data_IF_019914272058
#
_entry.id   IF_019914272058
#
_cell.length_a   1.000
_cell.length_b   1.000
_cell.length_c   1.000
_cell.angle_alpha   90.00
_cell.angle_beta   90.00
_cell.angle_gamma   90.00
#
_symmetry.space_group_name_H-M   'P 1'
#
loop_
_entity.id
_entity.type
_entity.pdbx_description
1 polymer ?
#
# COMPACT_ATOMS: atom_id res chain seq x y z
N UNK A 1 9.82 -16.99 -13.82
CA UNK A 1 8.53 -16.72 -13.08
C UNK A 1 6.72 -17.79 -14.05
N UNK A 2 6.14 -17.70 -13.22
CA UNK A 2 5.18 -18.30 -14.07
C UNK A 2 4.63 -17.49 -15.11
N UNK A 3 3.93 -17.31 -16.25
CA UNK A 3 3.29 -17.07 -17.13
C UNK A 3 2.37 -15.81 -16.60
N UNK A 4 1.54 -16.20 -15.67
CA UNK A 4 0.75 -15.13 -15.05
C UNK A 4 0.90 -13.68 -13.87
N UNK A 5 2.70 -14.01 -14.25
CA UNK A 5 3.13 -13.14 -13.12
C UNK A 5 4.19 -11.68 -14.33
N UNK A 6 3.67 -10.60 -13.71
CA UNK A 6 4.48 -9.42 -14.87
C UNK A 6 5.19 -9.10 -13.83
N UNK A 7 6.70 -8.63 -13.78
CA UNK A 7 7.02 -7.10 -13.27
C UNK A 7 7.26 -5.93 -13.82
N UNK A 8 7.17 -5.39 -13.12
CA UNK A 8 7.13 -3.85 -13.32
C UNK A 8 7.71 -2.84 -13.21
N UNK A 9 8.66 -1.78 -13.75
CA UNK A 9 9.16 -0.98 -12.92
C UNK A 9 8.19 -0.02 -12.39
N UNK A 10 8.16 1.64 -11.57
CA UNK A 10 7.22 1.97 -11.20
C UNK A 10 6.33 2.70 -12.21
N UNK A 11 7.87 2.94 -13.26
CA UNK A 11 7.45 4.26 -14.46
C UNK A 11 6.13 3.71 -15.23
N UNK A 12 5.76 2.25 -14.99
CA UNK A 12 4.89 1.15 -15.74
C UNK A 12 3.91 0.95 -14.52
N UNK A 13 3.62 1.51 -13.92
CA UNK A 13 2.47 1.34 -12.73
C UNK A 13 1.41 1.67 -12.98
N UNK A 14 0.94 2.64 -13.76
CA UNK A 14 -0.74 2.80 -14.56
C UNK A 14 -1.02 1.60 -15.35
N UNK A 15 -0.25 0.63 -16.21
CA UNK A 15 -0.11 -0.47 -16.64
C UNK A 15 -0.38 -1.79 -15.59
N UNK A 16 0.26 -1.79 -15.22
CA UNK A 16 0.64 -2.79 -14.17
C UNK A 16 -0.49 -2.73 -13.42
N UNK A 17 -1.80 -1.81 -13.32
CA UNK A 17 -2.72 -1.70 -12.07
C UNK A 17 -3.98 -1.40 -12.98
N UNK A 18 -3.68 -2.27 -14.38
CA UNK A 18 -5.11 -1.92 -15.45
C UNK A 18 -5.83 -3.27 -15.29
N UNK A 19 -6.94 -2.97 -14.96
CA UNK A 19 -7.97 -4.19 -14.61
C UNK A 19 -7.55 -4.91 -13.24
N UNK A 20 -6.95 -4.34 -12.26
CA UNK A 20 -6.33 -4.58 -10.92
C UNK A 20 -8.00 -4.48 -10.11
N UNK A 21 -8.26 -5.70 -9.22
CA UNK A 21 -9.47 -6.22 -8.43
C UNK A 21 -8.80 -5.81 -7.00
N UNK A 22 -7.45 -6.14 -6.91
CA UNK A 22 -7.07 -5.44 -5.51
C UNK A 22 -5.42 -5.48 -5.46
N UNK A 23 -5.06 -4.18 -5.01
CA UNK A 23 -3.67 -3.38 -4.71
C UNK A 23 -3.43 -4.19 -3.54
N UNK A 24 -1.99 -4.74 -2.78
CA UNK A 24 -1.05 -4.84 -2.16
C UNK A 24 -0.07 -4.00 -2.03
N UNK A 25 -0.09 -3.32 -1.11
CA UNK A 25 1.00 -2.25 -0.85
C UNK A 25 2.17 -3.05 0.27
N UNK A 26 3.24 -3.22 -0.42
CA UNK A 26 4.52 -4.21 0.32
C UNK A 26 5.48 -2.65 0.26
N UNK A 27 5.54 -1.78 1.24
CA UNK A 27 6.43 -0.65 1.55
C UNK A 27 7.55 -1.61 2.66
N UNK A 28 8.72 -1.07 2.42
CA UNK A 28 9.37 -0.85 4.56
C UNK A 28 9.11 0.46 5.16
N UNK A 29 9.31 0.87 6.47
CA UNK A 29 8.59 1.56 7.05
C UNK A 29 9.02 3.02 6.54
N UNK A 30 10.24 2.98 5.72
CA UNK A 30 11.10 4.17 5.38
C UNK A 30 10.55 4.64 3.98
N UNK A 31 9.62 3.48 3.16
CA UNK A 31 9.05 3.68 1.80
C UNK A 31 6.96 4.48 1.92
N UNK A 32 6.89 4.25 3.51
CA UNK A 32 5.14 4.98 3.60
C UNK A 32 5.01 6.19 3.09
N UNK A 33 5.96 6.79 3.13
CA UNK A 33 6.00 8.32 3.15
C UNK A 33 6.17 8.61 1.23
N UNK A 34 6.85 7.67 1.03
CA UNK A 34 7.02 7.28 -0.65
C UNK A 34 5.67 6.94 -1.80
N UNK A 35 5.23 6.02 -0.67
CA UNK A 35 3.66 4.91 -1.36
C UNK A 35 2.82 5.96 -1.21
N UNK A 36 2.74 6.72 -0.25
CA UNK A 36 1.32 8.37 0.32
C UNK A 36 2.10 9.64 -0.88
N UNK A 37 2.58 9.81 -1.42
CA UNK A 37 2.88 10.62 -2.10
C UNK A 37 3.14 9.93 -3.53
N UNK A 38 3.58 9.23 -3.71
CA UNK A 38 3.80 9.04 -5.66
C UNK A 38 3.15 7.65 -6.13
N UNK A 39 2.85 6.84 -4.65
CA UNK A 39 1.84 5.64 -5.52
C UNK A 39 0.38 5.56 -5.11
N UNK A 40 0.12 5.84 -3.85
CA UNK A 40 -1.52 6.04 -3.85
C UNK A 40 -1.99 7.24 -4.39
N UNK A 41 -1.54 7.90 -5.05
CA UNK A 41 -2.59 9.16 -5.89
C UNK A 41 -2.87 8.20 -7.40
N UNK A 42 -2.18 6.98 -7.72
CA UNK A 42 -1.84 6.66 -9.20
C UNK A 42 -3.19 5.60 -8.60
N UNK A 43 -3.48 5.00 -7.79
CA UNK A 43 -4.65 4.06 -7.42
C UNK A 43 -6.28 3.99 -8.37
N UNK A 44 -6.28 3.08 -8.83
CA UNK A 44 -7.40 2.97 -9.54
C UNK A 44 -8.52 3.45 -8.56
N UNK A 45 -9.44 4.33 -8.65
CA UNK A 45 -10.84 4.65 -7.98
C UNK A 45 -11.84 3.25 -7.83
N UNK A 46 -11.78 2.83 -6.37
CA UNK A 46 -13.02 1.71 -6.25
C UNK A 46 -12.18 0.63 -5.50
N UNK A 47 -10.92 0.75 -6.55
CA UNK A 47 -9.86 -0.70 -6.19
C UNK A 47 -9.50 -0.58 -4.33
N UNK A 48 -9.72 -1.68 -3.66
CA UNK A 48 -9.44 -1.86 -2.59
C UNK A 48 -8.02 -2.03 -2.44
N UNK A 49 -7.32 -1.61 -0.81
CA UNK A 49 -5.84 -1.64 -1.02
C UNK A 49 -5.93 -2.55 0.04
N UNK A 50 -5.46 -3.57 -0.03
CA UNK A 50 -4.08 -4.40 1.54
C UNK A 50 -3.14 -3.79 1.58
N UNK A 51 -2.96 -3.63 3.07
CA UNK A 51 -1.60 -3.07 3.67
C UNK A 51 -0.78 -4.26 4.12
N UNK A 52 -0.23 -4.22 3.85
CA UNK A 52 1.45 -5.49 4.39
C UNK A 52 2.28 -4.52 5.56
N UNK A 53 2.81 -3.57 5.33
CA UNK A 53 3.78 -2.84 5.68
C UNK A 53 3.06 -2.35 7.27
N UNK A 54 4.17 -2.99 8.11
CA UNK A 54 3.14 -2.79 10.10
C UNK A 54 4.18 -2.20 10.09
N UNK A 55 3.16 -1.33 11.04
CA UNK A 55 3.94 0.24 11.85
C UNK A 55 2.52 0.99 11.97
N UNK A 56 2.84 2.08 12.83
CA UNK A 56 2.49 3.26 12.74
C UNK A 56 2.68 4.36 12.77
N UNK A 57 2.25 5.46 12.10
CA UNK A 57 2.84 6.83 11.76
C UNK A 57 2.73 7.22 13.63
N UNK A 58 4.34 8.09 14.09
CA UNK A 58 4.13 8.41 15.17
C UNK A 58 3.97 10.44 14.66
N UNK A 59 3.46 10.99 15.62
CA UNK A 59 3.36 12.42 15.65
C UNK A 59 4.59 13.11 16.40
N UNK A 60 4.76 14.59 16.55
CA UNK A 60 5.21 14.91 17.96
C UNK A 60 4.47 15.09 18.78
N UNK A 61 3.46 15.15 18.72
CA UNK A 61 2.21 15.17 20.09
C UNK A 61 2.36 13.86 20.59
N UNK A 62 3.09 13.03 20.29
CA UNK A 62 3.02 11.55 20.81
C UNK A 62 1.69 10.34 20.43
N UNK A 63 1.03 10.94 19.67
CA UNK A 63 -0.15 10.92 19.18
C UNK A 63 0.55 9.05 17.87
N UNK A 64 -0.53 8.20 17.81
CA UNK A 64 -0.08 7.14 16.78
C UNK A 64 -1.38 7.34 15.78
N UNK A 65 -1.33 6.95 14.82
CA UNK A 65 -1.86 7.03 13.36
C UNK A 65 -1.80 4.88 12.62
N UNK A 66 -2.85 4.44 12.86
CA UNK A 66 -2.09 3.42 11.57
C UNK A 66 -2.65 3.69 10.11
N UNK A 67 -1.68 3.14 9.72
CA UNK A 67 -1.59 3.28 8.18
C UNK A 67 -2.63 3.55 7.06
N UNK A 68 -3.47 2.78 7.53
CA UNK A 68 -5.15 2.64 7.08
C UNK A 68 -5.89 4.22 7.05
N UNK A 69 -5.79 4.20 8.42
CA UNK A 69 -6.66 6.17 8.50
C UNK A 69 -5.87 6.84 7.82
N UNK A 70 -4.29 7.22 7.64
CA UNK A 70 -3.54 7.94 7.10
C UNK A 70 -3.84 7.85 5.54
N UNK A 71 -4.05 6.60 5.32
CA UNK A 71 -4.40 6.75 3.49
C UNK A 71 -5.48 7.11 3.54
N UNK A 72 -6.00 6.81 4.22
CA UNK A 72 -7.76 6.79 3.64
C UNK A 72 -7.95 8.67 3.74
N UNK A 73 -7.66 8.90 4.65
CA UNK A 73 -7.25 10.74 4.98
C UNK A 73 -6.91 11.30 3.83
N UNK A 74 -5.83 10.51 2.83
CA UNK A 74 -5.52 11.07 1.53
C UNK A 74 -6.34 10.67 0.64
N UNK A 75 -7.21 9.54 0.31
CA UNK A 75 -7.53 8.68 -0.73
C UNK A 75 -9.11 8.53 0.31
N UNK A 76 -9.81 9.06 0.35
CA UNK A 76 -11.23 8.61 1.28
C UNK A 76 -12.14 7.93 0.07
N UNK A 77 -11.88 7.55 -1.14
CA UNK A 77 -12.50 6.73 -2.23
C UNK A 77 -12.23 5.65 -2.10
N UNK A 78 -11.28 5.67 -1.51
CA UNK A 78 -10.77 4.26 -1.52
C UNK A 78 -10.74 3.44 0.02
N UNK A 79 -11.38 1.82 -0.13
CA UNK A 79 -11.00 0.48 1.15
C UNK A 79 -9.85 0.11 1.38
N UNK A 80 -9.20 0.87 2.78
CA UNK A 80 -7.95 0.31 3.30
C UNK A 80 -8.30 -0.70 4.33
N UNK A 81 -7.72 -1.94 3.63
CA UNK A 81 -7.39 -3.41 5.26
C UNK A 81 -5.61 -3.10 5.46
N UNK A 82 -5.73 -3.79 6.76
CA UNK A 82 -4.47 -4.18 6.91
C UNK A 82 -4.37 -5.47 7.61
N UNK A 83 -3.04 -6.20 7.75
CA UNK A 83 -3.16 -7.73 8.24
C UNK A 83 -2.69 -7.05 10.27
N UNK A 84 -3.90 -7.55 10.58
CA UNK A 84 -4.27 -7.34 11.70
C UNK A 84 -2.93 -7.99 12.88
N UNK A 85 -1.70 -9.44 12.46
CA UNK A 85 -0.75 -9.99 13.34
C UNK A 85 0.20 -10.00 12.37
N UNK A 86 0.76 -10.92 12.80
CA UNK A 86 2.40 -11.27 12.52
C UNK A 86 2.56 -11.68 11.15
N UNK A 87 2.96 -11.16 9.64
CA UNK A 87 3.28 -11.66 8.34
C UNK A 87 5.03 -11.57 7.97
N UNK A 88 5.43 -12.68 8.15
CA UNK A 88 6.44 -13.09 8.05
C UNK A 88 6.23 -13.77 6.91
N UNK A 89 7.50 -13.74 5.65
CA UNK A 89 8.50 -14.43 5.00
C UNK A 89 9.40 -15.44 5.41
N UNK A 90 8.96 -16.74 5.66
CA UNK A 90 10.08 -17.42 5.97
C UNK A 90 10.79 -17.77 4.32
N UNK A 91 11.86 -17.38 4.65
CA UNK A 91 12.73 -18.04 3.47
C UNK A 91 13.57 -16.78 2.53
N UNK A 92 13.66 -15.39 3.11
CA UNK A 92 14.31 -14.76 2.62
C UNK A 92 15.90 -14.61 3.11
#
# INVERSE_FOLDING_TARGET
>A
MPNSICAFQFEQVREALEGADLVICVVSSFGVDWFAEEALPLLPEGVPVLNVTKGLLGYPDGSLETFPYFFARKRPDLAFASIGGPCSSYGL
#
